data_IF_961960174209
#
_entry.id   IF_961960174209
#
_cell.length_a   1.000
_cell.length_b   1.000
_cell.length_c   1.000
_cell.angle_alpha   90.00
_cell.angle_beta   90.00
_cell.angle_gamma   90.00
#
_symmetry.space_group_name_H-M   'P 1'
#
loop_
_entity.id
_entity.type
_entity.pdbx_description
1 polymer ?
#
# COMPACT_ATOMS: atom_id res chain seq x y z
N UNK A 1 6.53 -0.76 32.45
CA UNK A 1 7.52 0.24 31.82
C UNK A 1 8.42 0.06 30.84
N UNK A 2 9.40 -1.22 30.68
CA UNK A 2 9.92 -1.35 29.58
C UNK A 2 9.19 -1.15 28.45
N UNK A 3 8.16 -1.90 28.05
CA UNK A 3 7.44 -1.33 27.10
C UNK A 3 7.29 0.15 26.56
N UNK A 4 7.55 1.06 26.61
CA UNK A 4 7.14 2.24 26.65
C UNK A 4 8.69 3.37 26.02
N UNK A 5 9.59 2.19 26.52
CA UNK A 5 10.89 3.69 26.11
C UNK A 5 11.91 3.18 25.59
N UNK A 6 11.68 1.65 25.32
CA UNK A 6 13.01 1.41 24.31
C UNK A 6 12.27 0.36 23.14
N UNK A 7 12.38 1.14 21.53
CA UNK A 7 12.51 0.30 20.40
C UNK A 7 13.13 0.74 19.08
N UNK A 8 13.45 2.27 18.84
CA UNK A 8 14.69 2.53 18.02
C UNK A 8 16.17 2.64 18.43
N UNK A 9 16.35 2.75 19.86
CA UNK A 9 17.81 2.80 20.59
C UNK A 9 18.87 1.03 20.10
N UNK A 10 17.98 0.58 19.74
CA UNK A 10 19.12 -0.85 19.45
C UNK A 10 19.14 -0.95 18.00
N UNK A 11 17.89 -0.82 17.26
CA UNK A 11 17.73 -1.25 15.90
C UNK A 11 19.35 -0.64 14.87
N UNK A 12 19.62 0.44 14.83
CA UNK A 12 20.63 0.92 13.94
C UNK A 12 22.08 1.31 15.19
N UNK A 13 22.42 0.17 16.24
CA UNK A 13 23.87 -0.20 15.92
C UNK A 13 24.32 -0.94 15.37
N UNK A 14 25.46 -0.06 14.26
CA UNK A 14 26.10 -0.97 13.79
C UNK A 14 27.38 -1.53 14.86
N UNK A 15 26.82 -2.94 15.37
CA UNK A 15 27.29 -3.77 16.32
C UNK A 15 27.91 -2.60 17.36
N UNK A 16 27.33 -2.39 17.93
CA UNK A 16 27.18 -1.54 19.24
C UNK A 16 25.79 -1.65 20.44
N UNK A 17 26.04 -2.74 21.69
CA UNK A 17 24.83 -3.08 23.06
C UNK A 17 24.04 -1.98 22.41
N UNK A 18 24.07 -0.59 22.16
CA UNK A 18 23.13 0.35 21.80
C UNK A 18 23.51 0.94 20.59
N UNK A 19 22.25 1.71 20.06
CA UNK A 19 22.57 2.28 18.77
C UNK A 19 22.90 3.53 18.98
N UNK A 20 23.44 4.59 17.96
CA UNK A 20 23.85 5.64 18.26
C UNK A 20 23.14 6.54 18.82
N UNK A 21 21.72 7.17 18.74
CA UNK A 21 20.79 7.93 19.36
C UNK A 21 20.85 7.57 20.45
N UNK A 22 20.56 6.03 20.77
CA UNK A 22 20.29 5.64 22.44
C UNK A 22 21.81 6.28 23.03
N UNK A 23 22.69 5.85 22.61
CA UNK A 23 24.35 6.57 23.27
C UNK A 23 24.17 7.94 23.37
N UNK A 24 23.51 8.96 23.03
CA UNK A 24 23.42 10.13 22.70
C UNK A 24 21.86 10.30 23.69
N UNK A 25 21.50 9.43 24.16
CA UNK A 25 20.20 9.83 25.19
C UNK A 25 19.14 9.75 24.93
N UNK A 26 18.71 9.73 23.56
CA UNK A 26 17.69 10.03 22.69
C UNK A 26 16.14 8.74 23.48
N UNK A 27 15.35 9.46 23.76
CA UNK A 27 14.18 8.14 24.61
C UNK A 27 13.27 8.25 23.19
N UNK A 28 12.98 6.94 22.45
CA UNK A 28 11.67 7.21 21.94
C UNK A 28 10.89 6.31 22.61
N UNK A 29 10.08 6.70 22.48
CA UNK A 29 8.51 7.21 23.48
C UNK A 29 7.59 5.78 22.65
N UNK A 30 7.22 4.57 23.14
CA UNK A 30 6.60 3.71 22.40
C UNK A 30 7.05 3.39 20.56
N UNK A 31 7.96 3.20 20.47
CA UNK A 31 8.60 3.21 19.37
C UNK A 31 7.66 4.40 18.06
N UNK A 32 7.33 5.95 18.42
CA UNK A 32 6.65 6.68 17.72
C UNK A 32 7.72 6.44 16.66
N UNK A 33 8.86 6.95 16.40
CA UNK A 33 10.20 7.39 15.74
C UNK A 33 9.98 6.37 14.54
N UNK A 34 9.51 5.00 14.50
CA UNK A 34 9.53 4.38 13.69
C UNK A 34 7.92 4.18 13.18
N UNK A 35 6.62 4.04 13.60
CA UNK A 35 5.94 4.42 13.18
C UNK A 35 5.35 5.56 12.00
N UNK A 36 5.84 6.95 13.03
CA UNK A 36 5.64 7.61 12.54
C UNK A 36 6.27 8.10 10.99
N UNK A 37 7.32 7.57 11.14
CA UNK A 37 8.47 7.21 10.03
C UNK A 37 7.97 6.04 8.77
N UNK A 38 7.42 5.25 9.14
CA UNK A 38 6.70 4.29 8.31
C UNK A 38 5.85 4.36 7.54
N UNK A 39 4.61 5.51 8.71
CA UNK A 39 3.27 6.25 8.00
C UNK A 39 3.94 7.51 7.42
N UNK A 40 4.71 8.31 7.78
CA UNK A 40 4.98 9.38 6.75
C UNK A 40 5.67 9.30 5.26
N UNK A 41 6.42 8.10 5.09
CA UNK A 41 7.02 7.46 3.78
C UNK A 41 5.65 6.30 3.21
N UNK A 42 4.79 5.89 4.07
CA UNK A 42 3.65 5.52 3.16
C UNK A 42 2.95 6.36 2.64
N UNK A 43 2.68 7.68 3.45
CA UNK A 43 1.54 8.94 2.64
C UNK A 43 2.15 9.30 1.56
N UNK A 44 3.58 9.42 1.76
CA UNK A 44 4.25 9.58 0.41
C UNK A 44 3.79 8.84 -1.00
N UNK A 45 4.44 7.68 -0.71
CA UNK A 45 4.01 6.54 -1.63
C UNK A 45 2.39 6.62 -2.58
N UNK A 46 1.61 7.03 -1.44
CA UNK A 46 0.09 7.14 -1.40
C UNK A 46 0.09 8.33 -2.30
N UNK A 47 0.26 9.16 -2.04
CA UNK A 47 0.51 10.47 -2.91
C UNK A 47 0.78 10.57 -4.10
N UNK A 48 1.99 9.96 -3.82
CA UNK A 48 3.17 9.79 -5.63
C UNK A 48 2.73 8.96 -6.24
N UNK A 49 1.88 7.55 -5.70
CA UNK A 49 1.39 6.27 -6.88
C UNK A 49 0.60 6.60 -7.83
N UNK A 50 -0.54 7.76 -7.16
CA UNK A 50 -1.64 7.75 -8.43
C UNK A 50 -0.91 8.49 -9.90
N UNK A 51 -0.05 8.96 -9.71
CA UNK A 51 0.72 10.03 -10.85
C UNK A 51 1.52 9.32 -11.77
N UNK A 52 2.06 7.91 -10.78
CA UNK A 52 2.89 7.41 -11.25
C UNK A 52 1.91 5.89 -12.06
N UNK A 53 1.09 6.00 -12.00
CA UNK A 53 0.02 4.65 -12.52
C UNK A 53 -0.31 5.70 -13.55
N UNK A 54 -1.16 6.40 -13.56
CA UNK A 54 -1.02 7.64 -14.47
C UNK A 54 -0.29 7.96 -15.79
N UNK A 55 1.25 8.42 -15.17
CA UNK A 55 2.13 8.07 -15.90
C UNK A 55 2.67 7.18 -16.86
N UNK A 56 2.37 6.16 -16.72
CA UNK A 56 1.85 4.18 -16.99
C UNK A 56 0.62 4.08 -17.91
N UNK A 57 -0.07 5.24 -17.85
CA UNK A 57 -1.54 5.25 -18.51
C UNK A 57 -2.41 4.05 -17.87
N UNK A 58 -2.01 3.53 -16.28
CA UNK A 58 -2.73 2.54 -15.69
C UNK A 58 -4.40 3.59 -14.84
N UNK A 59 -5.29 3.33 -15.22
CA UNK A 59 -6.43 3.82 -14.56
C UNK A 59 -6.41 2.89 -13.35
N UNK A 60 -6.13 3.78 -11.99
CA UNK A 60 -6.82 3.34 -10.75
C UNK A 60 -7.25 4.28 -10.48
N UNK A 61 -9.00 3.47 -10.78
CA UNK A 61 -10.20 4.49 -9.92
C UNK A 61 -10.21 4.89 -9.57
N UNK A 62 -9.93 4.52 -8.23
CA UNK A 62 -10.07 4.65 -6.71
C UNK A 62 -8.76 5.24 -6.79
N UNK A 63 -7.66 4.63 -7.00
CA UNK A 63 -5.86 4.71 -6.01
C UNK A 63 -6.00 3.45 -5.31
N UNK A 64 -6.69 2.50 -5.60
CA UNK A 64 -6.44 1.34 -4.33
C UNK A 64 -5.21 0.37 -4.82
N UNK A 65 -4.43 0.63 -5.62
CA UNK A 65 -3.11 -0.18 -6.25
C UNK A 65 -1.71 0.97 -5.14
N UNK A 66 -1.90 2.49 -4.94
CA UNK A 66 -1.70 2.89 -4.32
C UNK A 66 -1.32 2.57 -2.83
N UNK A 67 -2.58 2.85 -2.01
CA UNK A 67 -2.92 2.94 -0.85
C UNK A 67 -2.95 1.44 -0.60
N UNK A 68 -3.47 0.39 -1.08
CA UNK A 68 -3.26 -0.83 -0.82
C UNK A 68 -1.88 -2.14 -1.39
N UNK A 69 -1.58 -1.67 -2.62
CA UNK A 69 -0.57 -2.25 -2.95
C UNK A 69 0.93 -1.75 -2.19
N UNK A 70 0.84 -0.90 -2.89
CA UNK A 70 2.63 0.22 -2.74
C UNK A 70 3.00 0.19 -1.17
N UNK A 71 1.80 0.93 -0.82
CA UNK A 71 2.03 0.89 0.76
C UNK A 71 1.61 -0.78 1.12
N UNK A 72 1.23 -1.19 1.04
CA UNK A 72 1.31 -2.66 1.86
C UNK A 72 2.75 -3.46 1.69
N UNK A 73 3.15 -3.08 0.00
CA UNK A 73 4.34 -3.44 0.26
C UNK A 73 5.81 -3.00 1.15
N UNK A 74 5.94 -1.66 1.53
CA UNK A 74 6.23 -0.94 2.23
C UNK A 74 6.37 -1.25 3.66
N UNK A 75 5.21 -1.51 4.31
CA UNK A 75 4.56 -1.88 5.54
C UNK A 75 4.99 -3.39 5.69
N UNK A 76 5.11 -4.06 4.64
CA UNK A 76 5.35 -5.29 5.38
C UNK A 76 6.91 -5.79 5.00
N UNK A 77 7.78 -4.71 4.12
CA UNK A 77 9.34 -4.71 4.12
C UNK A 77 9.50 -4.20 5.65
N UNK A 78 8.79 -3.18 5.86
CA UNK A 78 9.00 -2.42 7.43
C UNK A 78 9.42 -3.64 8.41
N UNK A 79 8.46 -4.30 8.91
CA UNK A 79 8.68 -5.59 9.47
C UNK A 79 10.03 -6.12 9.63
N UNK A 80 11.12 -6.59 8.75
CA UNK A 80 11.95 -7.20 8.55
C UNK A 80 13.44 -5.45 8.75
N UNK A 81 13.01 -4.68 8.45
CA UNK A 81 13.56 -3.44 8.80
C UNK A 81 13.62 -2.88 9.99
N UNK A 82 12.50 -3.09 10.46
CA UNK A 82 13.05 -2.66 12.02
C UNK A 82 12.65 -3.80 12.99
N UNK A 83 13.33 -4.78 12.90
CA UNK A 83 12.97 -5.65 13.14
C UNK A 83 13.42 -6.09 15.07
N UNK A 84 12.87 -6.52 15.87
CA UNK A 84 12.88 -6.16 17.51
C UNK A 84 14.37 -6.53 17.59
N UNK A 85 14.49 -7.78 16.94
CA UNK A 85 16.52 -8.10 17.43
C UNK A 85 17.50 -7.44 16.09
N UNK A 86 17.07 -6.50 15.97
CA UNK A 86 17.56 -5.77 14.61
C UNK A 86 17.49 -5.72 13.24
N UNK A 87 18.12 -5.58 12.42
CA UNK A 87 18.14 -5.32 11.11
C UNK A 87 18.96 -6.49 10.87
N UNK A 88 18.49 -7.00 9.81
CA UNK A 88 19.35 -8.06 8.66
C UNK A 88 19.25 -8.46 7.68
N UNK A 89 20.13 -8.45 6.74
CA UNK A 89 20.39 -8.67 5.26
C UNK A 89 19.33 -10.00 5.03
N UNK A 90 19.12 -10.72 5.94
CA UNK A 90 18.81 -11.89 5.76
C UNK A 90 17.34 -12.36 6.30
N UNK A 91 16.71 -11.58 7.25
CA UNK A 91 15.06 -11.55 7.10
C UNK A 91 14.73 -10.42 6.45
N UNK A 92 15.47 -9.33 6.29
CA UNK A 92 15.14 -8.45 5.16
C UNK A 92 14.39 -9.15 3.54
N UNK A 93 15.82 -10.34 3.16
CA UNK A 93 15.39 -11.00 2.01
C UNK A 93 14.20 -12.15 1.93
N UNK A 94 14.02 -12.88 3.00
CA UNK A 94 12.78 -13.30 3.62
C UNK A 94 11.70 -12.87 3.44
N UNK A 95 11.66 -11.63 4.14
CA UNK A 95 10.47 -10.88 4.24
C UNK A 95 10.27 -10.36 2.97
N UNK A 96 11.25 -10.08 1.81
CA UNK A 96 10.79 -9.84 0.53
C UNK A 96 10.31 -10.83 -0.24
N UNK A 97 11.07 -11.79 -0.09
CA UNK A 97 10.19 -12.58 -1.19
C UNK A 97 8.88 -13.20 -0.57
N UNK A 98 8.47 -13.24 0.52
CA UNK A 98 7.32 -13.57 1.42
C UNK A 98 6.35 -12.11 0.65
N UNK A 99 6.57 -11.72 0.38
CA UNK A 99 5.86 -10.20 -0.17
C UNK A 99 5.21 -10.12 -1.68
N UNK A 100 6.41 -10.59 -2.43
CA UNK A 100 6.57 -10.53 -3.42
C UNK A 100 6.10 -11.98 -3.72
N UNK A 101 5.90 -12.67 -3.70
CA UNK A 101 5.11 -13.95 -3.71
C UNK A 101 4.14 -14.41 -3.31
N UNK A 102 3.24 -13.55 -2.90
CA UNK A 102 1.82 -13.33 -1.86
C UNK A 102 1.26 -12.08 -2.80
N UNK A 103 2.23 -11.14 -3.53
CA UNK A 103 1.93 -10.06 -4.07
C UNK A 103 1.47 -10.75 -5.79
N UNK A 104 2.55 -11.52 -5.84
CA UNK A 104 2.21 -12.70 -7.87
C UNK A 104 1.24 -13.69 -7.17
N UNK A 105 0.95 -14.31 -6.39
CA UNK A 105 0.05 -15.05 -5.84
C UNK A 105 -1.78 -14.41 -6.80
N UNK A 106 -1.82 -13.54 -5.50
CA UNK A 106 -2.89 -12.83 -5.54
C UNK A 106 -3.08 -12.04 -7.04
N UNK A 107 -2.63 -11.59 -7.70
CA UNK A 107 -2.19 -10.95 -9.22
C UNK A 107 -2.48 -11.90 -9.80
N UNK A 108 -1.94 -13.35 -9.55
CA UNK A 108 -2.11 -14.55 -10.48
C UNK A 108 -3.44 -14.87 -10.58
N UNK A 109 -3.91 -15.40 -9.50
CA UNK A 109 -5.64 -15.59 -8.66
C UNK A 109 -6.52 -14.71 -9.43
N UNK A 110 -6.00 -13.62 -9.13
CA UNK A 110 -7.31 -12.56 -9.19
C UNK A 110 -7.38 -12.04 -11.36
N UNK A 111 -6.12 -12.12 -11.91
CA UNK A 111 -6.29 -12.44 -13.08
C UNK A 111 -7.13 -13.25 -13.36
N UNK A 112 -6.68 -14.68 -13.61
CA UNK A 112 -7.44 -15.55 -13.87
C UNK A 112 -8.98 -15.47 -13.57
N UNK A 113 -9.45 -15.27 -12.58
CA UNK A 113 -10.93 -15.14 -11.84
C UNK A 113 -11.54 -13.95 -12.77
N UNK A 114 -10.45 -12.73 -13.16
CA UNK A 114 -11.44 -12.31 -13.90
C UNK A 114 -11.30 -11.74 -15.67
N UNK A 115 -10.07 -12.91 -15.61
CA UNK A 115 -10.16 -13.46 -17.05
C UNK A 115 -11.22 -14.32 -17.58
N UNK A 116 -11.62 -15.23 -16.57
CA UNK A 116 -12.78 -16.22 -16.94
C UNK A 116 -14.27 -15.32 -16.65
N UNK A 117 -14.40 -14.32 -16.30
CA UNK A 117 -15.59 -13.64 -15.97
C UNK A 117 -15.54 -12.51 -17.14
N UNK A 118 -14.19 -12.18 -17.56
CA UNK A 118 -14.93 -11.65 -19.09
C UNK A 118 -15.05 -12.32 -20.37
N UNK A 119 -14.32 -13.04 -20.24
CA UNK A 119 -15.18 -14.47 -20.91
C UNK A 119 -16.53 -15.14 -21.18
N UNK A 120 -17.21 -15.21 -19.91
CA UNK A 120 -17.93 -16.04 -19.48
C UNK A 120 -19.56 -14.91 -20.21
N UNK A 121 -19.29 -14.02 -19.20
CA UNK A 121 -20.63 -13.19 -18.74
C UNK A 121 -20.33 -11.54 -18.88
N UNK A 122 -18.58 -11.15 -19.34
CA UNK A 122 -18.24 -9.89 -19.51
C UNK A 122 -18.27 -9.17 -18.03
N UNK A 123 -16.70 -8.24 -17.96
CA UNK A 123 -16.27 -7.70 -17.41
C UNK A 123 -16.84 -5.99 -17.55
N UNK A 124 -16.81 -5.13 -18.27
CA UNK A 124 -16.81 -4.17 -18.39
C UNK A 124 -18.31 -3.87 -19.31
N UNK A 125 -19.06 -2.90 -18.91
CA UNK A 125 -20.48 -2.46 -19.48
C UNK A 125 -20.22 -1.99 -21.12
N UNK A 126 -20.90 -1.67 -21.91
CA UNK A 126 -20.99 -1.01 -23.24
C UNK A 126 -20.36 -0.06 -23.11
N UNK A 127 -19.79 0.43 -24.62
CA UNK A 127 -19.37 1.42 -24.96
C UNK A 127 -20.82 2.51 -24.75
N UNK A 128 -22.26 2.22 -25.02
CA UNK A 128 -23.41 3.04 -24.99
C UNK A 128 -23.65 3.54 -23.29
N UNK A 129 -23.24 2.09 -22.99
CA UNK A 129 -23.54 1.97 -21.24
C UNK A 129 -22.66 3.01 -20.28
N UNK A 130 -21.12 2.97 -20.82
CA UNK A 130 -20.15 4.25 -20.16
C UNK A 130 -20.54 5.12 -20.59
N UNK A 131 -20.96 5.33 -21.73
CA UNK A 131 -21.06 6.90 -22.55
C UNK A 131 -22.69 7.19 -21.46
N UNK A 132 -23.64 6.36 -21.12
CA UNK A 132 -24.73 7.47 -20.65
C UNK A 132 -24.56 7.38 -18.61
N UNK A 133 -23.58 6.16 -18.75
CA UNK A 133 -23.73 6.13 -17.13
C UNK A 133 -23.92 5.02 -16.66
N UNK A 134 -23.62 4.28 -15.44
CA UNK A 134 -23.92 2.99 -14.83
C UNK A 134 -25.52 3.42 -14.03
N UNK A 135 -25.40 4.61 -13.44
CA UNK A 135 -26.79 5.24 -12.16
C UNK A 135 -28.00 4.52 -13.53
N UNK A 136 -27.58 5.38 -14.73
CA UNK A 136 -28.53 5.61 -15.83
C UNK A 136 -28.73 4.08 -15.87
N UNK A 137 -27.93 3.65 -16.51
CA UNK A 137 -27.85 2.04 -17.67
C UNK A 137 -28.63 0.95 -16.21
N UNK A 138 -27.42 0.69 -15.34
CA UNK A 138 -28.06 -0.57 -14.07
C UNK A 138 -29.47 -0.07 -13.31
N UNK A 139 -29.19 1.40 -12.83
CA UNK A 139 -30.12 1.59 -11.85
C UNK A 139 -31.67 2.46 -11.96
N UNK A 140 -32.13 2.89 -13.29
CA UNK A 140 -32.32 3.74 -14.25
C UNK A 140 -32.72 4.68 -12.83
N UNK A 141 -31.80 5.33 -12.95
CA UNK A 141 -31.93 6.71 -11.72
C UNK A 141 -30.81 7.76 -11.92
N UNK A 142 -30.46 8.80 -11.66
CA UNK A 142 -29.09 9.61 -11.30
C UNK A 142 -29.27 9.84 -10.00
N UNK A 143 -27.69 9.62 -9.71
CA UNK A 143 -26.91 9.94 -8.25
C UNK A 143 -27.40 11.50 -7.95
N UNK A 144 -27.12 11.90 -8.92
CA UNK A 144 -26.93 13.69 -9.05
C UNK A 144 -27.78 14.70 -9.79
N UNK A 145 -29.33 14.46 -9.87
CA UNK A 145 -30.20 15.16 -10.95
C UNK A 145 -29.90 16.00 -11.33
N UNK A 146 -29.46 17.22 -10.15
CA UNK A 146 -29.32 18.81 -10.42
C UNK A 146 -28.44 19.07 -10.67
N UNK A 147 -27.03 18.22 -11.33
CA UNK A 147 -25.73 18.82 -11.64
C UNK A 147 -25.13 18.06 -13.12
N UNK A 148 -26.23 17.72 -14.13
CA UNK A 148 -26.18 17.28 -15.68
C UNK A 148 -25.98 18.53 -16.42
N UNK A 149 -24.55 18.82 -16.74
CA UNK A 149 -24.34 19.41 -17.72
C UNK A 149 -25.49 19.76 -18.95
N UNK A 150 -26.49 20.90 -19.18
CA UNK A 150 -26.64 21.47 -19.96
C UNK A 150 -25.53 21.24 -21.01
N UNK A 151 -25.37 20.35 -22.16
CA UNK A 151 -25.16 20.24 -23.41
C UNK A 151 -24.10 21.34 -23.40
#
# INVERSE_FOLDING_TARGET
MRLLLNRLGAAWGAGSEKGWLEAMGFVDFAGSTVIHGIGGIAGVISAAGPTLLEKFKLDDVVGAVSVHLFCGIWGTLCVAIFHESGFSIASLQVQALRTFTICGCAFIAAYIVFFIINRTIGLRATDEEQVLGLDFSEHASNAYPNFQTKD
#
